data_IF_763308261761
#
_entry.id   IF_763308261761
#
_cell.length_a   1.000
_cell.length_b   1.000
_cell.length_c   1.000
_cell.angle_alpha   90.00
_cell.angle_beta   90.00
_cell.angle_gamma   90.00
#
_symmetry.space_group_name_H-M   'P 1'
#
loop_
_entity.id
_entity.type
_entity.pdbx_description
1 polymer ?
#
# COMPACT_ATOMS: atom_id res chain seq x y z
N UNK A 1 -7.43 -6.24 45.59
CA UNK A 1 -7.75 -7.66 44.87
C UNK A 1 -8.83 -7.63 44.15
N UNK A 2 -9.22 -8.00 43.08
CA UNK A 2 -8.35 -8.99 42.09
C UNK A 2 -8.04 -8.42 40.95
N UNK A 3 -6.60 -8.48 40.23
CA UNK A 3 -6.24 -8.44 39.02
C UNK A 3 -6.57 -9.01 38.45
N UNK A 4 -7.47 -8.86 37.42
CA UNK A 4 -7.79 -9.68 36.11
C UNK A 4 -6.04 -9.98 35.05
N UNK A 5 -5.20 -10.94 35.62
CA UNK A 5 -4.22 -11.22 34.49
C UNK A 5 -5.12 -12.36 33.27
N UNK A 6 -4.23 -12.37 32.80
CA UNK A 6 -4.80 -12.66 30.95
C UNK A 6 -5.59 -11.71 29.88
N UNK A 7 -4.87 -11.05 28.71
CA UNK A 7 -3.99 -11.52 28.13
C UNK A 7 -2.90 -11.10 27.67
N UNK A 8 -1.99 -11.89 27.72
CA UNK A 8 -0.71 -11.48 27.22
C UNK A 8 -1.08 -12.38 25.62
N UNK A 9 -0.67 -12.04 24.59
CA UNK A 9 -1.23 -12.69 23.24
C UNK A 9 -2.23 -12.39 22.30
N UNK A 10 -3.20 -11.67 22.68
CA UNK A 10 -4.23 -10.63 21.90
C UNK A 10 -4.06 -9.48 21.23
N UNK A 11 -2.96 -9.79 19.94
CA UNK A 11 -3.35 -8.81 19.04
C UNK A 11 -4.58 -8.33 18.72
N UNK A 12 -5.42 -6.87 19.44
CA UNK A 12 -6.53 -6.89 19.56
C UNK A 12 -6.54 -5.49 18.58
N UNK A 13 -6.76 -5.66 17.31
CA UNK A 13 -6.48 -4.56 16.33
C UNK A 13 -7.82 -3.61 17.12
N UNK A 14 -7.40 -2.56 17.70
CA UNK A 14 -8.20 -0.94 18.08
C UNK A 14 -8.40 -0.24 16.84
N UNK A 15 -8.96 -1.37 15.80
CA UNK A 15 -9.71 -0.16 15.01
C UNK A 15 -11.45 -0.75 14.72
N UNK A 16 -11.49 1.04 15.11
CA UNK A 16 -13.29 0.57 14.67
C UNK A 16 -13.98 0.83 13.51
N UNK A 17 -14.41 0.04 12.84
CA UNK A 17 -15.24 0.13 11.96
C UNK A 17 -16.37 0.60 11.87
N UNK A 18 -16.78 2.12 11.23
CA UNK A 18 -17.85 2.84 11.06
C UNK A 18 -18.49 1.93 9.37
N UNK A 19 -20.03 1.81 9.42
CA UNK A 19 -20.61 1.15 8.62
C UNK A 19 -21.88 1.99 8.94
N UNK A 20 -22.47 2.95 8.13
CA UNK A 20 -23.30 3.77 7.67
C UNK A 20 -24.34 3.39 6.90
N UNK A 21 -25.22 2.59 7.19
CA UNK A 21 -26.25 1.77 6.21
C UNK A 21 -27.27 2.88 5.97
N UNK A 22 -28.15 2.85 5.08
CA UNK A 22 -29.70 3.68 4.96
C UNK A 22 -30.27 2.59 4.33
N UNK A 23 -31.65 2.32 4.53
CA UNK A 23 -32.85 1.37 3.40
C UNK A 23 -32.97 1.88 2.78
N UNK A 24 -32.91 1.26 1.44
CA UNK A 24 -33.08 1.52 0.12
C UNK A 24 -33.78 0.89 -0.79
N UNK A 25 -35.02 1.42 -1.90
CA UNK A 25 -35.61 0.76 -2.81
C UNK A 25 -34.73 -0.11 -3.53
N UNK A 26 -34.50 -1.75 -3.83
CA UNK A 26 -33.71 -2.11 -4.29
C UNK A 26 -34.18 -2.88 -5.64
N UNK A 27 -33.40 -2.60 -6.93
CA UNK A 27 -33.90 -3.42 -8.27
C UNK A 27 -33.57 -4.69 -7.99
N UNK A 28 -34.49 -5.88 -8.75
CA UNK A 28 -34.75 -6.80 -8.68
C UNK A 28 -33.30 -7.51 -9.24
N UNK A 29 -32.81 -6.81 -10.33
CA UNK A 29 -31.47 -8.11 -10.67
C UNK A 29 -30.58 -6.81 -11.21
N UNK A 30 -29.29 -6.90 -11.26
CA UNK A 30 -28.45 -6.16 -12.05
C UNK A 30 -27.45 -7.24 -12.56
N UNK A 31 -27.36 -6.95 -14.54
CA UNK A 31 -26.37 -7.31 -15.39
C UNK A 31 -25.23 -7.25 -14.45
N UNK A 32 -23.97 -8.36 -13.91
CA UNK A 32 -22.74 -8.06 -13.15
C UNK A 32 -21.43 -7.29 -14.29
N UNK A 33 -21.21 -7.12 -15.86
CA UNK A 33 -20.87 -6.42 -16.65
C UNK A 33 -21.12 -4.85 -16.53
N UNK A 34 -22.55 -4.65 -16.21
CA UNK A 34 -23.14 -3.12 -16.21
C UNK A 34 -22.83 -2.72 -14.81
N UNK A 35 -23.05 -3.77 -13.46
CA UNK A 35 -22.94 -3.47 -12.00
C UNK A 35 -21.13 -3.19 -12.13
N UNK A 36 -20.08 -3.71 -12.68
CA UNK A 36 -19.06 -3.54 -12.89
C UNK A 36 -18.60 -2.31 -13.90
N UNK A 37 -19.06 -1.77 -14.63
CA UNK A 37 -18.61 -0.65 -15.46
C UNK A 37 -19.30 0.86 -14.29
N UNK A 38 -20.10 0.54 -14.20
CA UNK A 38 -21.44 1.63 -12.62
C UNK A 38 -19.99 1.99 -11.91
N UNK A 39 -19.08 0.15 -11.41
CA UNK A 39 -18.61 0.42 -10.05
C UNK A 39 -17.14 1.41 -10.32
N UNK A 40 -16.64 1.06 -11.30
CA UNK A 40 -15.20 1.70 -12.36
C UNK A 40 -15.54 2.93 -11.98
N UNK A 41 -16.87 3.63 -13.32
CA UNK A 41 -17.03 4.67 -12.64
C UNK A 41 -17.16 5.64 -11.57
N UNK A 42 -17.96 4.82 -10.20
CA UNK A 42 -18.54 5.81 -9.28
C UNK A 42 -17.13 5.14 -8.47
N UNK A 43 -16.41 4.17 -8.41
CA UNK A 43 -15.39 4.07 -7.69
C UNK A 43 -13.91 5.14 -7.92
N UNK A 44 -13.62 5.61 -9.23
CA UNK A 44 -12.67 6.51 -9.51
C UNK A 44 -12.79 7.82 -9.18
N UNK A 45 -14.66 8.32 -9.53
CA UNK A 45 -14.50 9.35 -8.66
C UNK A 45 -14.07 9.28 -7.01
N UNK A 46 -14.51 8.17 -6.53
CA UNK A 46 -14.53 8.60 -5.51
C UNK A 46 -13.10 8.62 -4.48
N UNK A 47 -12.47 7.51 -5.27
CA UNK A 47 -10.92 7.18 -4.88
C UNK A 47 -10.12 8.56 -4.91
N UNK A 48 -10.39 8.94 -5.87
CA UNK A 48 -9.74 10.47 -6.43
C UNK A 48 -9.97 11.32 -4.82
N UNK A 49 -11.24 11.72 -4.89
CA UNK A 49 -11.48 12.49 -2.95
C UNK A 49 -10.92 12.14 -2.32
N UNK A 50 -10.92 10.56 -1.64
CA UNK A 50 -10.11 10.04 -0.66
C UNK A 50 -8.71 9.90 -1.11
N UNK A 51 -8.27 9.63 -1.93
CA UNK A 51 -6.54 9.83 -2.07
C UNK A 51 -6.63 12.01 -2.10
N UNK A 52 -6.94 12.56 -2.23
CA UNK A 52 -6.90 14.24 -1.99
C UNK A 52 -6.85 14.58 -0.12
N UNK A 53 -8.05 13.63 0.19
CA UNK A 53 -8.15 13.59 1.19
C UNK A 53 -6.97 13.31 2.14
N UNK A 54 -6.19 12.57 1.52
CA UNK A 54 -4.93 11.62 2.14
C UNK A 54 -5.04 10.71 2.91
N UNK A 55 -6.39 9.84 2.59
CA UNK A 55 -7.27 8.77 3.41
C UNK A 55 -6.26 7.30 2.61
N UNK A 56 -5.45 6.72 3.05
CA UNK A 56 -4.01 5.79 3.01
C UNK A 56 -4.55 4.31 3.48
N UNK A 57 -3.49 3.31 3.09
CA UNK A 57 -3.45 2.24 3.70
C UNK A 57 -4.51 1.14 3.57
N UNK A 58 -4.78 -0.04 4.64
CA UNK A 58 -6.16 -0.42 4.72
C UNK A 58 -7.35 0.23 4.48
N UNK A 59 -7.11 2.08 5.24
CA UNK A 59 -8.35 2.88 5.02
C UNK A 59 -8.78 2.63 4.01
N UNK A 60 -8.33 3.09 2.92
CA UNK A 60 -8.59 3.62 1.76
C UNK A 60 -9.46 2.62 0.92
N UNK A 61 -8.69 1.48 1.34
CA UNK A 61 -9.33 -0.37 0.38
C UNK A 61 -10.65 -0.16 1.47
N UNK A 62 -10.83 -0.06 2.79
CA UNK A 62 -12.36 -0.25 3.77
C UNK A 62 -13.38 0.91 3.04
N UNK A 63 -12.53 2.51 3.10
CA UNK A 63 -13.51 3.31 1.62
C UNK A 63 -13.76 2.89 0.76
N UNK A 64 -13.03 2.45 -0.12
CA UNK A 64 -13.33 1.77 -1.44
C UNK A 64 -14.41 0.74 -1.65
N UNK A 65 -14.34 -0.10 -0.68
CA UNK A 65 -15.44 -1.28 -0.08
C UNK A 65 -16.49 -0.74 0.35
N UNK A 66 -16.82 0.06 0.97
CA UNK A 66 -18.08 0.87 1.58
C UNK A 66 -18.36 1.32 0.19
N UNK A 67 -17.82 2.36 -0.33
CA UNK A 67 -18.22 2.66 -1.74
C UNK A 67 -18.92 1.94 -2.83
N UNK A 68 -18.47 0.66 -3.02
CA UNK A 68 -18.58 0.10 -4.02
C UNK A 68 -19.78 -0.58 -3.48
N UNK A 69 -20.13 -1.24 -2.23
CA UNK A 69 -21.29 -1.45 -1.55
C UNK A 69 -22.44 -1.18 -1.94
N UNK A 70 -22.60 0.43 -1.89
CA UNK A 70 -23.03 1.42 -2.56
C UNK A 70 -23.88 1.11 -3.69
N UNK A 71 -22.97 0.93 -4.99
CA UNK A 71 -23.76 0.33 -6.17
C UNK A 71 -24.04 -0.79 -6.32
N UNK A 72 -23.27 -2.16 -5.77
CA UNK A 72 -23.82 -3.22 -5.67
C UNK A 72 -25.47 -3.32 -5.10
N UNK A 73 -24.90 -3.01 -3.56
CA UNK A 73 -26.43 -2.85 -2.92
C UNK A 73 -27.58 -2.23 -3.26
N UNK A 74 -27.32 -1.33 -4.27
CA UNK A 74 -28.79 -0.82 -5.34
C UNK A 74 -29.52 -2.19 -5.91
N UNK A 75 -29.13 -3.14 -5.65
CA UNK A 75 -30.17 -4.68 -6.65
C UNK A 75 -30.07 -6.06 -5.27
N UNK A 76 -31.14 -6.54 -5.82
CA UNK A 76 -30.93 -8.19 -4.73
C UNK A 76 -30.54 -8.94 -4.85
N UNK A 77 -30.13 -9.24 -6.48
CA UNK A 77 -29.19 -10.05 -6.61
C UNK A 77 -28.40 -9.32 -7.99
N UNK A 78 -27.07 -10.27 -8.31
CA UNK A 78 -26.08 -9.75 -9.19
C UNK A 78 -25.91 -10.79 -10.17
N UNK A 79 -26.07 -11.27 -11.61
CA UNK A 79 -26.21 -12.22 -12.10
C UNK A 79 -24.90 -12.10 -13.52
N UNK A 80 -23.91 -12.56 -13.71
CA UNK A 80 -23.24 -12.99 -15.01
C UNK A 80 -24.30 -13.07 -16.20
N UNK A 81 -23.24 -13.23 -16.91
CA UNK A 81 -24.47 -13.53 -18.56
C UNK A 81 -24.54 -14.93 -18.53
N UNK A 82 -24.31 -15.62 -17.68
CA UNK A 82 -24.33 -16.84 -17.77
C UNK A 82 -25.46 -17.84 -17.02
N UNK A 83 -25.54 -16.42 -16.34
CA UNK A 83 -27.00 -16.76 -15.15
C UNK A 83 -26.53 -16.99 -13.69
N UNK A 84 -25.87 -17.06 -13.37
CA UNK A 84 -24.73 -17.16 -12.08
C UNK A 84 -24.66 -16.13 -11.21
N UNK A 85 -25.38 -16.79 -9.94
CA UNK A 85 -25.08 -15.28 -9.01
C UNK A 85 -23.77 -15.11 -9.14
N UNK A 86 -23.47 -13.88 -8.43
CA UNK A 86 -22.38 -12.89 -8.26
C UNK A 86 -22.20 -12.75 -6.92
N UNK A 87 -21.33 -13.20 -6.12
CA UNK A 87 -21.64 -13.64 -4.51
C UNK A 87 -20.40 -11.76 -4.44
N UNK A 88 -20.31 -11.71 -3.26
CA UNK A 88 -19.81 -10.30 -2.56
C UNK A 88 -18.04 -10.64 -2.69
N UNK A 89 -17.96 -11.85 -2.66
CA UNK A 89 -16.36 -12.25 -2.60
C UNK A 89 -15.78 -11.58 -4.09
N UNK A 90 -16.53 -12.07 -5.22
CA UNK A 90 -15.86 -11.83 -6.39
C UNK A 90 -15.83 -10.22 -6.73
N UNK A 91 -16.80 -9.10 -5.60
CA UNK A 91 -16.68 -7.80 -5.97
C UNK A 91 -15.74 -7.05 -5.08
N UNK A 92 -15.36 -8.03 -4.13
CA UNK A 92 -14.40 -7.43 -3.08
C UNK A 92 -12.86 -7.30 -3.80
N UNK A 93 -12.76 -8.65 -4.96
CA UNK A 93 -11.55 -8.73 -5.79
C UNK A 93 -11.55 -7.76 -6.64
N UNK A 94 -13.08 -7.37 -7.11
CA UNK A 94 -13.06 -5.99 -8.44
C UNK A 94 -12.62 -4.85 -7.80
N UNK A 95 -13.23 -4.36 -6.35
CA UNK A 95 -12.73 -3.57 -5.91
C UNK A 95 -11.16 -3.02 -5.56
N UNK A 96 -10.80 -4.40 -5.07
CA UNK A 96 -9.07 -4.30 -4.97
C UNK A 96 -8.86 -3.89 -6.34
N UNK A 97 -8.87 -4.51 -7.06
CA UNK A 97 -8.14 -4.33 -8.14
C UNK A 97 -7.84 -3.11 -8.81
N UNK A 98 -9.40 -2.55 -8.69
CA UNK A 98 -9.73 -0.93 -9.23
C UNK A 98 -8.58 0.03 -8.28
N UNK A 99 -8.95 -0.23 -6.93
CA UNK A 99 -8.21 0.40 -5.88
C UNK A 99 -6.50 0.21 -6.22
N UNK A 100 -6.01 -0.94 -6.19
CA UNK A 100 -4.80 -0.65 -6.71
C UNK A 100 -4.21 -0.61 -7.98
N UNK A 101 -5.13 -0.35 -8.86
CA UNK A 101 -4.90 0.29 -10.25
C UNK A 101 -5.21 1.36 -10.32
N UNK A 102 -5.81 2.37 -9.60
CA UNK A 102 -5.91 3.57 -9.42
C UNK A 102 -4.83 4.17 -8.49
N UNK A 103 -4.10 3.64 -7.57
CA UNK A 103 -3.04 3.60 -6.65
C UNK A 103 -2.27 3.77 -7.39
N UNK A 104 -1.47 2.66 -8.46
CA UNK A 104 -0.36 2.98 -9.13
C UNK A 104 -0.45 3.69 -9.74
N UNK A 105 -1.46 3.59 -11.16
CA UNK A 105 -1.71 5.09 -11.87
C UNK A 105 -1.07 6.66 -11.43
N UNK A 106 -1.85 6.61 -9.80
CA UNK A 106 -1.73 8.45 -9.10
C UNK A 106 -0.04 8.26 -9.16
N UNK A 107 0.30 6.82 -9.02
CA UNK A 107 1.51 7.20 -8.56
C UNK A 107 2.83 7.24 -10.30
N UNK A 108 2.24 6.53 -11.08
CA UNK A 108 2.54 6.71 -12.48
C UNK A 108 2.31 7.96 -13.33
N UNK A 109 1.38 8.17 -13.39
CA UNK A 109 0.56 9.47 -14.02
C UNK A 109 0.66 11.00 -13.47
N UNK A 110 0.07 10.55 -12.16
CA UNK A 110 0.75 11.89 -11.61
C UNK A 110 1.94 11.52 -10.49
N UNK A 111 2.78 10.94 -10.62
CA UNK A 111 4.10 10.93 -10.56
C UNK A 111 4.67 12.08 -9.94
N UNK A 112 4.87 12.75 -9.15
CA UNK A 112 5.45 13.90 -8.40
C UNK A 112 6.94 13.89 -9.18
N UNK A 113 6.94 14.39 -10.88
CA UNK A 113 8.22 14.37 -11.48
C UNK A 113 9.60 14.69 -11.02
N UNK A 114 9.47 15.08 -9.58
CA UNK A 114 10.75 15.11 -9.23
C UNK A 114 10.65 14.62 -7.48
N UNK A 115 9.74 13.85 -7.29
CA UNK A 115 10.04 13.47 -5.78
C UNK A 115 10.12 12.00 -5.54
N UNK A 116 9.62 11.09 -6.54
CA UNK A 116 10.22 9.75 -6.39
C UNK A 116 10.96 8.88 -7.68
N UNK A 117 12.28 8.38 -6.86
CA UNK A 117 13.13 8.23 -7.80
C UNK A 117 12.77 6.74 -9.31
N UNK A 118 13.23 6.47 -10.17
CA UNK A 118 12.96 5.29 -10.76
C UNK A 118 12.77 4.36 -10.21
N UNK A 119 14.09 3.93 -8.90
CA UNK A 119 14.06 2.80 -8.49
C UNK A 119 12.74 2.15 -7.86
N UNK A 120 12.14 3.34 -7.30
CA UNK A 120 11.01 3.22 -6.26
C UNK A 120 9.69 3.31 -7.29
N UNK A 121 9.75 3.38 -8.24
CA UNK A 121 8.80 3.14 -9.44
C UNK A 121 8.80 1.96 -9.81
N UNK A 122 10.02 1.63 -9.97
CA UNK A 122 10.11 -0.10 -10.67
C UNK A 122 9.39 -0.90 -9.49
N UNK A 123 10.22 -0.41 -8.25
CA UNK A 123 9.90 -1.32 -6.65
C UNK A 123 7.98 -1.94 -6.77
N UNK A 124 7.07 -0.98 -6.85
CA UNK A 124 6.30 -0.47 -7.28
C UNK A 124 5.09 -1.29 -7.72
N UNK A 125 6.34 -1.09 -9.24
CA UNK A 125 4.99 -1.72 -10.19
C UNK A 125 5.62 -3.64 -10.34
N UNK A 126 6.75 -3.85 -10.08
CA UNK A 126 7.14 -5.08 -9.77
C UNK A 126 6.33 -5.92 -8.76
N UNK A 127 5.53 -4.82 -8.03
CA UNK A 127 4.72 -5.85 -6.69
C UNK A 127 3.39 -5.56 -7.33
N UNK A 128 3.26 -4.35 -8.20
CA UNK A 128 1.96 -4.75 -8.81
C UNK A 128 1.92 -6.24 -9.97
N UNK A 129 2.64 -5.94 -10.72
CA UNK A 129 2.92 -6.70 -11.88
C UNK A 129 2.69 -8.39 -11.10
N UNK A 130 3.66 -8.51 -10.32
CA UNK A 130 4.80 -9.63 -10.22
C UNK A 130 4.48 -10.46 -8.70
N UNK A 131 4.23 -9.12 -7.81
CA UNK A 131 3.58 -9.61 -6.09
C UNK A 131 5.25 -9.93 -5.65
N UNK A 132 5.64 -11.01 -4.79
CA UNK A 132 7.00 -11.25 -4.06
C UNK A 132 7.11 -12.49 -5.57
N UNK A 133 6.51 -13.09 -6.47
CA UNK A 133 6.98 -14.18 -7.51
C UNK A 133 8.40 -14.04 -7.97
N UNK A 134 9.22 -14.79 -8.54
CA UNK A 134 10.12 -14.76 -9.08
C UNK A 134 10.26 -14.92 -11.11
N UNK A 135 10.59 -13.70 -11.59
CA UNK A 135 10.78 -13.64 -12.57
C UNK A 135 11.37 -14.15 -13.68
N UNK A 136 11.29 -14.22 -14.95
CA UNK A 136 12.40 -14.33 -15.94
C UNK A 136 13.03 -13.02 -16.38
N UNK A 137 14.80 -12.98 -16.22
CA UNK A 137 15.72 -11.76 -16.33
C UNK A 137 14.81 -11.03 -17.58
N UNK A 138 14.32 -11.05 -18.79
CA UNK A 138 13.57 -10.55 -20.04
C UNK A 138 12.54 -10.00 -19.80
N UNK A 139 11.69 -10.33 -18.75
CA UNK A 139 10.53 -9.37 -18.16
C UNK A 139 10.77 -8.82 -17.36
N UNK A 140 11.65 -8.77 -16.06
CA UNK A 140 12.21 -8.06 -15.16
C UNK A 140 12.88 -7.18 -15.97
N UNK A 141 13.33 -6.92 -17.12
CA UNK A 141 14.45 -6.21 -17.65
C UNK A 141 13.58 -4.94 -18.74
N UNK A 142 12.24 -5.92 -19.35
CA UNK A 142 11.42 -4.70 -19.97
C UNK A 142 10.60 -4.25 -19.11
N UNK A 143 10.03 -4.48 -17.69
CA UNK A 143 9.63 -3.14 -16.76
C UNK A 143 10.93 -2.50 -16.40
N UNK A 144 12.03 -3.00 -16.25
CA UNK A 144 13.19 -1.91 -15.65
C UNK A 144 13.40 -0.94 -16.78
N UNK A 145 13.49 -0.75 -17.92
CA UNK A 145 13.41 -0.18 -19.22
C UNK A 145 12.24 1.05 -19.32
N UNK A 146 11.20 0.36 -18.55
CA UNK A 146 10.27 1.55 -18.79
C UNK A 146 10.29 2.51 -17.81
N UNK A 147 10.91 1.86 -16.65
CA UNK A 147 11.50 3.53 -15.60
C UNK A 147 12.92 3.53 -15.92
N UNK A 148 13.54 3.66 -17.10
CA UNK A 148 14.85 4.10 -17.54
C UNK A 148 15.97 3.53 -16.53
N UNK A 149 15.87 2.02 -15.94
CA UNK A 149 16.68 1.10 -15.12
C UNK A 149 17.46 0.57 -16.02
N UNK A 150 19.07 0.39 -15.94
CA UNK A 150 19.56 -0.70 -16.18
C UNK A 150 19.98 -1.44 -15.60
N UNK A 151 18.93 -2.64 -15.37
CA UNK A 151 18.51 -3.78 -14.09
C UNK A 151 20.22 -4.58 -14.48
N UNK A 152 21.26 -4.64 -15.07
CA UNK A 152 22.25 -4.92 -14.95
C UNK A 152 23.34 -4.71 -14.29
N UNK A 153 23.20 -3.46 -13.84
CA UNK A 153 23.95 -2.55 -13.12
C UNK A 153 23.08 -2.47 -11.76
N UNK A 154 21.99 -2.90 -10.94
CA UNK A 154 21.12 -3.07 -10.03
C UNK A 154 21.58 -3.82 -9.11
N UNK A 155 21.56 -5.66 -9.84
CA UNK A 155 21.31 -5.89 -8.74
C UNK A 155 22.95 -6.66 -7.96
N UNK A 156 23.93 -6.33 -8.49
CA UNK A 156 25.75 -6.11 -7.88
C UNK A 156 25.57 -5.86 -6.63
N UNK A 157 24.92 -5.39 -5.79
CA UNK A 157 25.15 -4.63 -4.35
C UNK A 157 24.05 -4.58 -3.81
N UNK A 158 23.88 -3.43 -2.65
CA UNK A 158 22.95 -3.31 -1.66
C UNK A 158 21.79 -2.92 -1.91
N UNK A 159 21.12 -3.56 -3.06
CA UNK A 159 19.84 -2.98 -3.68
C UNK A 159 18.82 -3.79 -3.24
N UNK A 160 17.43 -3.91 -3.51
CA UNK A 160 16.85 -4.68 -3.17
C UNK A 160 16.33 -5.68 -4.79
N UNK A 161 17.22 -5.35 -5.67
CA UNK A 161 17.16 -6.53 -6.99
C UNK A 161 18.15 -7.42 -6.87
N UNK A 162 17.63 -8.72 -6.96
CA UNK A 162 18.40 -10.17 -6.98
C UNK A 162 18.58 -10.72 -8.12
N UNK A 163 19.89 -11.43 -8.54
CA UNK A 163 19.46 -12.15 -9.91
C UNK A 163 19.48 -13.76 -9.49
N UNK A 164 18.97 -14.77 -9.39
CA UNK A 164 19.23 -15.72 -9.52
C UNK A 164 19.16 -16.75 -11.03
N UNK A 165 20.41 -17.22 -11.16
CA UNK A 165 20.55 -17.79 -12.81
C UNK A 165 19.67 -16.79 -13.97
N UNK A 166 18.72 -17.30 -14.55
CA UNK A 166 17.76 -16.49 -15.38
C UNK A 166 16.72 -15.59 -14.89
N UNK A 167 16.41 -15.92 -13.10
CA UNK A 167 15.39 -15.41 -12.72
C UNK A 167 15.56 -13.89 -11.98
N UNK A 168 15.02 -12.81 -11.62
CA UNK A 168 15.22 -12.03 -11.43
C UNK A 168 13.99 -11.77 -9.91
N UNK A 169 14.20 -11.49 -8.57
CA UNK A 169 13.69 -10.93 -7.32
C UNK A 169 13.75 -10.08 -7.42
N UNK A 170 12.85 -9.09 -6.44
CA UNK A 170 12.64 -8.03 -6.03
C UNK A 170 12.48 -8.28 -4.21
N UNK A 171 13.26 -7.95 -3.54
CA UNK A 171 13.25 -7.81 -2.20
C UNK A 171 12.54 -7.61 -1.29
N UNK A 172 11.84 -7.64 -0.67
CA UNK A 172 11.00 -7.04 0.67
C UNK A 172 11.91 -6.85 1.51
N UNK A 173 11.44 -5.90 2.89
CA UNK A 173 11.73 -5.25 4.17
C UNK A 173 12.42 -6.85 4.94
N UNK A 174 11.74 -7.88 4.89
CA UNK A 174 11.96 -8.87 5.21
C UNK A 174 12.98 -9.99 4.84
N UNK A 175 13.54 -9.57 3.75
CA UNK A 175 14.42 -10.42 3.40
C UNK A 175 15.78 -9.52 3.34
N UNK A 176 15.65 -8.04 3.53
CA UNK A 176 16.99 -7.36 3.74
C UNK A 176 17.68 -7.19 5.25
N UNK A 177 18.47 -6.43 5.56
CA UNK A 177 19.37 -6.24 6.76
C UNK A 177 19.32 -4.65 6.76
N UNK A 178 19.34 -4.28 8.43
CA UNK A 178 19.44 -2.46 8.56
C UNK A 178 20.63 -2.40 7.90
N UNK A 179 21.90 -3.00 7.50
CA UNK A 179 23.12 -2.91 7.13
C UNK A 179 22.79 -2.24 5.83
N UNK A 180 22.30 -2.74 4.83
CA UNK A 180 22.01 -2.98 3.35
C UNK A 180 21.16 -1.27 3.42
N UNK A 181 21.12 -0.43 4.10
CA UNK A 181 20.32 1.16 3.53
C UNK A 181 21.45 2.18 4.46
N UNK A 182 22.25 1.67 4.92
CA UNK A 182 23.48 2.66 5.60
C UNK A 182 23.98 3.31 4.41
N UNK A 183 23.29 4.69 4.17
CA UNK A 183 23.86 5.83 3.72
C UNK A 183 22.57 5.85 2.00
N UNK A 184 21.75 4.28 2.00
CA UNK A 184 20.77 5.01 0.74
C UNK A 184 20.02 6.31 1.31
N UNK A 185 19.79 7.17 -0.09
CA UNK A 185 18.52 8.54 0.17
C UNK A 185 17.26 8.05 -1.05
N UNK A 186 17.49 6.99 -1.19
CA UNK A 186 16.25 5.97 -1.82
C UNK A 186 15.05 5.81 -1.11
N UNK A 187 14.09 6.20 -1.42
CA UNK A 187 12.36 6.19 -0.73
C UNK A 187 11.92 4.79 -0.26
N UNK A 188 13.02 4.11 -1.01
CA UNK A 188 12.21 2.83 -0.78
C UNK A 188 12.78 1.76 0.41
N UNK A 189 14.33 2.27 0.65
CA UNK A 189 15.10 1.58 1.21
C UNK A 189 14.89 2.15 2.55
N UNK A 190 14.97 3.51 2.84
CA UNK A 190 14.15 4.33 4.02
C UNK A 190 12.77 3.03 4.20
N UNK A 191 11.82 3.28 3.28
CA UNK A 191 10.31 2.70 3.50
C UNK A 191 11.14 0.85 4.76
N UNK A 192 11.86 0.69 3.57
CA UNK A 192 12.32 -1.22 4.00
C UNK A 192 12.82 -1.03 5.73
N UNK A 193 13.78 0.22 5.45
CA UNK A 193 14.60 -0.02 6.90
C UNK A 193 13.32 0.75 8.18
N UNK A 194 12.25 1.81 7.69
CA UNK A 194 11.39 2.09 8.79
C UNK A 194 10.94 1.31 9.09
N UNK A 195 10.33 0.11 8.50
CA UNK A 195 9.10 -0.94 8.89
C UNK A 195 10.09 -1.83 9.43
N UNK A 196 11.82 -2.09 9.49
CA UNK A 196 12.53 -2.92 9.86
C UNK A 196 12.60 -2.53 11.09
N UNK A 197 12.68 -1.08 11.45
CA UNK A 197 12.68 -0.62 13.00
C UNK A 197 11.18 -0.57 13.58
N UNK A 198 10.46 -0.28 12.85
CA UNK A 198 9.08 -0.39 13.53
C UNK A 198 8.58 -1.78 14.32
N UNK A 199 8.89 -3.00 13.33
CA UNK A 199 8.66 -4.31 13.65
C UNK A 199 9.63 -4.56 15.10
N UNK A 200 10.94 -3.82 14.82
CA UNK A 200 11.79 -4.07 16.23
C UNK A 200 11.70 -3.27 17.36
N UNK A 201 10.20 -2.17 17.47
CA UNK A 201 10.21 -1.32 18.14
C UNK A 201 10.78 -0.19 18.46
N UNK A 202 12.20 -0.34 17.89
CA UNK A 202 13.00 1.02 17.79
C UNK A 202 12.59 2.33 17.31
N UNK A 203 11.38 2.98 18.27
CA UNK A 203 10.58 4.32 17.88
C UNK A 203 11.82 5.48 17.66
N UNK A 204 12.49 5.60 18.75
CA UNK A 204 13.72 7.10 18.10
C UNK A 204 14.26 6.85 17.28
N UNK A 205 14.94 5.43 17.00
CA UNK A 205 15.74 5.49 15.75
C UNK A 205 14.81 5.46 14.20
N UNK A 206 13.61 5.39 14.48
CA UNK A 206 12.82 5.43 13.59
C UNK A 206 12.13 7.10 13.01
N UNK A 207 12.08 7.81 13.86
CA UNK A 207 11.76 9.26 13.87
C UNK A 207 12.69 10.21 13.33
N UNK A 208 14.25 9.64 14.29
CA UNK A 208 15.01 10.36 13.67
C UNK A 208 15.52 9.95 12.05
N UNK A 209 15.77 8.63 11.72
CA UNK A 209 16.00 8.53 10.17
C UNK A 209 14.57 8.98 9.29
N UNK A 210 13.42 9.03 9.61
CA UNK A 210 12.56 9.53 8.87
C UNK A 210 12.73 11.33 8.60
N UNK A 211 12.96 12.11 10.06
CA UNK A 211 13.30 13.46 10.11
C UNK A 211 14.84 13.65 9.03
N UNK A 212 15.67 12.66 9.19
CA UNK A 212 17.25 12.43 8.73
C UNK A 212 16.90 12.53 7.21
N UNK A 213 16.04 12.00 6.56
CA UNK A 213 15.68 11.37 5.07
C UNK A 213 15.02 12.43 4.34
N UNK A 214 14.44 13.58 5.27
CA UNK A 214 13.38 14.32 5.01
C UNK A 214 12.06 13.78 4.70
N UNK A 215 11.84 12.62 4.51
CA UNK A 215 10.72 11.37 4.21
C UNK A 215 9.25 11.67 4.70
N UNK A 216 9.74 11.91 5.91
CA UNK A 216 8.57 11.78 7.36
C UNK A 216 7.55 12.64 7.02
N UNK A 217 7.87 14.14 6.13
CA UNK A 217 6.34 15.07 5.79
C UNK A 217 6.32 14.33 4.94
N UNK A 218 6.19 14.22 4.07
CA UNK A 218 6.44 13.95 2.59
C UNK A 218 5.01 12.87 1.91
N UNK A 219 4.47 13.38 1.45
CA UNK A 219 2.86 12.34 1.46
C UNK A 219 3.74 11.06 0.43
N UNK A 220 4.37 11.59 -0.47
CA UNK A 220 4.84 10.11 -1.77
C UNK A 220 5.44 8.97 -0.61
N UNK A 221 6.05 9.41 -0.01
CA UNK A 221 6.38 8.01 1.29
C UNK A 221 5.40 7.51 1.99
N UNK A 222 4.02 7.80 2.34
CA UNK A 222 2.89 7.19 2.53
C UNK A 222 2.10 6.51 1.32
N UNK A 223 1.86 6.93 0.68
CA UNK A 223 1.30 6.76 -0.50
C UNK A 223 2.26 5.57 -1.57
N UNK A 224 3.41 5.52 -1.53
CA UNK A 224 4.56 4.49 -1.95
C UNK A 224 3.99 3.28 -1.44
N UNK A 225 4.24 3.76 0.34
CA UNK A 225 4.13 2.25 1.10
C UNK A 225 2.57 1.58 1.25
N UNK A 226 1.92 2.79 0.89
CA UNK A 226 0.19 2.47 0.70
C UNK A 226 -0.10 1.28 -1.21
N UNK A 227 0.73 1.92 -2.08
CA UNK A 227 0.43 0.81 -3.23
C UNK A 227 1.04 -0.11 -3.42
N UNK A 228 2.09 -0.34 -2.08
CA UNK A 228 2.82 -1.47 -2.50
C UNK A 228 2.18 -2.49 -1.32
N UNK A 229 1.43 -2.03 -0.44
CA UNK A 229 0.80 -3.00 0.41
C UNK A 229 -0.38 -3.64 -0.25
N UNK A 230 -1.05 -2.92 -0.95
CA UNK A 230 -2.21 -2.72 -1.81
C UNK A 230 -2.20 -3.79 -3.02
N UNK A 231 -0.97 -3.96 -3.22
CA UNK A 231 -0.78 -4.85 -5.02
C UNK A 231 -0.44 -6.36 -4.03
N UNK A 232 -0.16 -6.66 -2.61
CA UNK A 232 0.50 -8.11 -1.82
C UNK A 232 -0.82 -9.00 -1.21
N UNK A 233 -0.64 -9.82 -1.36
CA UNK A 233 -1.45 -10.77 -0.62
C UNK A 233 -1.84 -10.14 1.14
N UNK A 234 -3.08 -10.86 1.63
CA UNK A 234 -3.12 -10.50 3.21
C UNK A 234 -2.22 -11.35 3.73
N UNK A 235 -1.24 -12.55 3.30
CA UNK A 235 -0.25 -13.54 3.83
C UNK A 235 1.29 -12.92 3.51
N UNK A 236 1.54 -12.07 2.91
CA UNK A 236 2.72 -11.31 2.33
C UNK A 236 2.93 -10.51 4.16
N UNK A 237 3.87 -11.20 4.23
CA UNK A 237 4.70 -10.37 5.41
C UNK A 237 5.48 -9.13 5.62
N UNK A 238 5.72 -8.29 4.35
CA UNK A 238 6.01 -7.50 3.66
C UNK A 238 4.44 -6.35 3.78
N UNK A 239 3.41 -7.15 3.62
CA UNK A 239 2.18 -6.36 3.20
C UNK A 239 1.53 -6.06 5.23
N UNK A 240 1.81 -7.39 5.94
CA UNK A 240 1.41 -6.99 7.63
C UNK A 240 2.38 -6.08 7.97
N UNK A 241 3.58 -5.64 7.43
CA UNK A 241 4.42 -4.86 8.12
C UNK A 241 4.00 -3.27 7.21
N UNK A 242 3.54 -3.19 6.28
CA UNK A 242 3.20 -1.86 5.91
C UNK A 242 1.63 -1.95 6.25
N UNK A 243 0.98 -2.68 7.00
CA UNK A 243 -0.30 -2.27 6.91
C UNK A 243 -0.45 -2.23 8.82
N UNK A 244 0.94 -2.68 9.40
CA UNK A 244 0.61 -1.98 10.82
C UNK A 244 1.54 -1.13 10.73
N UNK A 245 2.54 -0.48 10.41
CA UNK A 245 3.07 0.73 10.05
C UNK A 245 2.22 1.82 9.78
N UNK A 246 1.41 1.85 8.84
CA UNK A 246 0.67 2.68 8.19
C UNK A 246 -1.14 2.85 9.31
N UNK A 247 -0.82 1.66 10.10
CA UNK A 247 -2.29 2.48 10.97
C UNK A 247 -2.10 3.10 12.07
N UNK A 248 -0.81 3.50 12.24
CA UNK A 248 0.41 4.55 13.38
C UNK A 248 0.71 5.58 12.49
N UNK A 249 0.33 5.69 11.30
CA UNK A 249 1.35 7.12 10.44
C UNK A 249 0.85 8.22 10.94
N UNK A 250 -0.17 8.61 11.36
CA UNK A 250 -0.78 10.08 11.73
C UNK A 250 -0.14 10.17 13.57
N UNK A 251 0.33 9.38 14.28
CA UNK A 251 0.58 10.02 15.23
C UNK A 251 2.15 9.95 15.37
N UNK A 252 2.89 9.24 14.48
CA UNK A 252 4.01 9.56 13.83
C UNK A 252 4.25 10.73 13.39
N UNK A 253 3.60 11.01 12.29
CA UNK A 253 3.36 12.79 11.49
C UNK A 253 3.25 13.66 12.40
N UNK A 254 2.20 13.67 13.71
CA UNK A 254 2.71 14.66 14.80
C UNK A 254 3.35 14.57 15.91
N UNK A 255 4.70 13.57 15.72
CA UNK A 255 5.77 13.23 16.67
C UNK A 255 6.55 14.26 15.73
N UNK A 256 6.79 13.51 14.62
CA UNK A 256 7.84 14.41 13.44
C UNK A 256 7.81 15.73 13.80
N UNK A 257 6.61 16.17 13.49
CA UNK A 257 6.22 18.18 13.46
C UNK A 257 7.10 18.30 14.87
N UNK A 258 6.33 17.81 16.33
CA UNK A 258 6.79 17.82 17.38
C UNK A 258 7.97 18.45 17.97
N UNK A 259 8.76 17.22 17.23
CA UNK A 259 10.57 17.37 17.92
C UNK A 259 11.29 18.03 16.71
N UNK A 260 10.27 18.50 15.34
CA UNK A 260 11.51 19.26 14.72
C UNK A 260 10.98 20.73 15.07
N UNK A 261 10.06 21.32 15.90
CA UNK A 261 9.50 22.67 16.81
C UNK A 261 10.87 22.79 18.00
N UNK A 262 10.65 21.64 18.46
CA UNK A 262 11.79 21.97 19.83
C UNK A 262 13.45 21.94 19.22
N UNK A 263 13.79 21.37 18.46
CA UNK A 263 15.25 21.10 17.89
C UNK A 263 15.74 22.90 17.40
N UNK A 264 14.21 23.63 17.16
CA UNK A 264 14.44 24.88 16.70
C UNK A 264 14.39 26.20 17.42
N UNK A 265 14.02 25.43 18.30
CA UNK A 265 14.03 26.29 19.82
C UNK A 265 15.44 26.33 20.77
N UNK A 266 15.66 25.27 20.58
CA UNK A 266 16.47 24.99 21.27
C UNK A 266 18.53 25.40 20.98
N UNK A 267 18.20 25.57 19.59
CA UNK A 267 19.29 26.54 18.76
C UNK A 267 18.73 28.15 19.24
#
# INVERSE_FOLDING_TARGET
>A
MPSRLRANESSSLASSIYIVARKMKRHPTGFYKQVKEELKKHLNEKLHRLWEEGVSGADFFIAAIGSAIEVFGKYEKVMDDEGNIVRADRLLDDVRRIATDYAVHQILHNGFAGEISDMTRFYVLYRWNYGEAKVQFDEARKLAQSCSIDLAKEWSGHGFVKKDKEFISVLGPQDRKIEDFKNSSELIDVLHSVLLLWEKSKRDEMVSLLQDSGFGKGEAFYRVAQAVSETLPIESKEKKLLDGFMAGRERLREEIRKEAVQTRLGE
#
